data_IF_204264341915
#
_entry.id   IF_204264341915
#
_cell.length_a   1.000
_cell.length_b   1.000
_cell.length_c   1.000
_cell.angle_alpha   90.00
_cell.angle_beta   90.00
_cell.angle_gamma   90.00
#
_symmetry.space_group_name_H-M   'P 1'
#
loop_
_entity.id
_entity.type
_entity.pdbx_description
1 polymer ?
#
# COMPACT_ATOMS: atom_id res chain seq x y z
N UNK A 1 21.99 14.52 -16.25
CA UNK A 1 20.42 15.05 -15.99
C UNK A 1 19.63 14.48 -17.16
N UNK A 2 18.95 13.47 -16.42
CA UNK A 2 17.74 12.74 -16.54
C UNK A 2 16.47 13.57 -17.25
N UNK A 3 15.82 12.81 -18.94
CA UNK A 3 15.02 13.46 -19.44
C UNK A 3 13.75 13.62 -19.11
N UNK A 4 13.01 14.95 -19.02
CA UNK A 4 11.55 15.15 -18.20
C UNK A 4 10.72 13.70 -18.77
N UNK A 5 10.12 13.01 -17.90
CA UNK A 5 9.27 12.12 -18.31
C UNK A 5 7.95 12.23 -18.36
N UNK A 6 7.18 12.15 -19.65
CA UNK A 6 5.44 12.36 -19.51
C UNK A 6 4.75 11.09 -19.44
N UNK A 7 4.16 11.26 -18.65
CA UNK A 7 2.81 10.52 -18.30
C UNK A 7 1.38 10.69 -18.34
N UNK A 8 -0.02 9.73 -19.38
CA UNK A 8 -0.94 10.22 -19.30
C UNK A 8 -1.20 9.34 -18.05
N UNK A 9 -2.45 10.16 -17.20
CA UNK A 9 -2.88 9.43 -16.40
C UNK A 9 -4.63 8.85 -16.92
N UNK A 10 -4.56 7.96 -17.21
CA UNK A 10 -5.24 7.45 -18.38
C UNK A 10 -6.04 6.18 -17.38
N UNK A 11 -7.79 6.66 -16.90
CA UNK A 11 -7.98 5.09 -16.33
C UNK A 11 -8.28 3.85 -16.80
N UNK A 12 -7.74 2.81 -16.40
CA UNK A 12 -7.22 1.76 -17.03
C UNK A 12 -9.06 0.70 -16.91
N UNK A 13 -9.82 0.43 -17.68
CA UNK A 13 -10.73 -0.46 -17.54
C UNK A 13 -10.94 -1.71 -17.53
N UNK A 14 -9.88 -2.37 -17.83
CA UNK A 14 -9.63 -4.15 -18.29
C UNK A 14 -9.93 -3.93 -20.31
N UNK A 15 -9.37 -5.00 -20.43
CA UNK A 15 -10.70 -6.36 -19.51
C UNK A 15 -9.55 -6.81 -19.19
N UNK A 16 -9.38 -7.84 -18.38
CA UNK A 16 -8.89 -9.22 -18.03
C UNK A 16 -9.40 -10.74 -17.79
N UNK A 17 -8.61 -11.67 -18.43
CA UNK A 17 -9.49 -13.28 -18.10
C UNK A 17 -9.71 -13.51 -16.91
N UNK A 18 -10.87 -14.10 -16.76
CA UNK A 18 -11.16 -15.32 -15.80
C UNK A 18 -10.48 -15.77 -14.59
N UNK A 19 -9.79 -16.32 -15.14
CA UNK A 19 -8.78 -16.77 -14.30
C UNK A 19 -7.82 -16.30 -14.51
N UNK A 20 -7.31 -14.88 -14.34
CA UNK A 20 -6.27 -13.63 -13.66
C UNK A 20 -5.89 -13.82 -12.90
N UNK A 21 -4.97 -13.82 -12.11
CA UNK A 21 -4.28 -14.00 -11.01
C UNK A 21 -4.47 -12.99 -10.05
N UNK A 22 -4.50 -11.81 -10.69
CA UNK A 22 -4.39 -10.67 -10.19
C UNK A 22 -5.53 -9.87 -10.47
N UNK A 23 -6.74 -10.56 -11.35
CA UNK A 23 -8.36 -10.45 -11.16
C UNK A 23 -8.99 -9.02 -10.03
N UNK A 24 -8.35 -9.19 -8.97
CA UNK A 24 -9.17 -8.53 -7.86
C UNK A 24 -8.06 -7.03 -7.75
N UNK A 25 -7.30 -6.96 -7.74
CA UNK A 25 -6.67 -5.90 -8.33
C UNK A 25 -6.59 -5.49 -9.22
N UNK A 26 -6.83 -6.08 -10.63
CA UNK A 26 -7.10 -5.46 -11.85
C UNK A 26 -8.41 -4.45 -11.67
N UNK A 27 -9.68 -5.46 -10.52
CA UNK A 27 -10.80 -4.91 -10.76
C UNK A 27 -10.81 -3.32 -9.73
N UNK A 28 -9.84 -3.24 -8.77
CA UNK A 28 -9.55 -1.93 -7.77
C UNK A 28 -9.27 -1.11 -8.57
N UNK A 29 -8.02 -1.02 -9.95
CA UNK A 29 -7.61 -0.10 -10.43
C UNK A 29 -8.75 -0.14 -11.00
N UNK A 30 -9.79 -0.63 -12.33
CA UNK A 30 -10.68 -0.16 -12.87
C UNK A 30 -11.93 0.76 -12.28
N UNK A 31 -11.89 0.16 -10.78
CA UNK A 31 -12.78 1.29 -10.23
C UNK A 31 -12.38 2.65 -9.97
N UNK A 32 -11.46 2.62 -9.80
CA UNK A 32 -11.07 4.04 -9.98
C UNK A 32 -10.54 5.28 -11.41
N UNK A 33 -11.18 4.42 -12.56
CA UNK A 33 -10.76 4.86 -13.66
C UNK A 33 -11.80 5.84 -14.07
N UNK A 34 -12.96 6.37 -13.71
CA UNK A 34 -13.65 7.30 -13.61
C UNK A 34 -13.12 8.73 -13.02
N UNK A 35 -12.34 8.32 -11.76
CA UNK A 35 -12.05 9.60 -10.84
C UNK A 35 -10.74 10.28 -11.72
N UNK A 36 -10.98 11.78 -10.60
CA UNK A 36 -9.99 12.80 -11.25
C UNK A 36 -9.02 12.71 -10.46
N UNK A 37 -7.77 12.07 -10.70
CA UNK A 37 -6.79 11.77 -9.90
C UNK A 37 -6.04 12.91 -9.54
N UNK A 38 -6.29 14.25 -10.17
CA UNK A 38 -5.63 15.59 -9.82
C UNK A 38 -6.16 16.81 -9.21
N UNK A 39 -7.77 16.10 -8.75
CA UNK A 39 -8.72 17.15 -8.20
C UNK A 39 -7.55 17.43 -6.78
N UNK A 40 -7.20 16.96 -5.59
CA UNK A 40 -6.21 17.31 -4.69
C UNK A 40 -5.42 17.60 -5.07
N UNK A 41 -4.83 16.86 -5.65
CA UNK A 41 -3.41 17.38 -6.07
C UNK A 41 -2.97 19.35 -7.18
N UNK A 42 -4.16 19.24 -7.45
CA UNK A 42 -4.54 20.74 -8.35
C UNK A 42 -4.41 21.98 -7.15
N UNK A 43 -5.10 21.53 -6.15
CA UNK A 43 -5.95 22.17 -5.19
C UNK A 43 -4.00 22.53 -4.10
N UNK A 44 -3.49 21.51 -4.39
CA UNK A 44 -2.37 21.61 -3.16
C UNK A 44 -1.29 22.30 -4.11
N UNK A 45 -0.70 21.85 -5.45
CA UNK A 45 -0.48 22.70 -6.03
C UNK A 45 -0.67 24.66 -5.94
N UNK A 46 -1.94 24.53 -6.17
CA UNK A 46 -2.19 26.16 -6.36
C UNK A 46 -1.96 26.82 -4.85
N UNK A 47 -2.47 26.26 -3.79
CA UNK A 47 -2.25 26.99 -2.36
C UNK A 47 -0.95 27.10 -1.79
N UNK A 48 0.39 25.94 -2.24
CA UNK A 48 1.67 26.26 -1.57
C UNK A 48 2.57 26.92 -2.84
N UNK A 49 1.93 27.22 -4.24
CA UNK A 49 2.71 26.88 -5.59
C UNK A 49 4.15 26.51 -5.98
N UNK A 50 3.52 25.14 -6.02
CA UNK A 50 4.65 23.86 -6.65
C UNK A 50 3.86 23.65 -7.31
N UNK A 51 4.47 23.37 -8.97
CA UNK A 51 3.57 22.72 -10.32
C UNK A 51 3.49 21.28 -9.99
N UNK A 52 2.21 21.01 -10.13
CA UNK A 52 1.71 19.99 -10.34
C UNK A 52 2.31 18.53 -10.66
N UNK A 53 3.01 18.70 -11.38
CA UNK A 53 4.06 17.43 -11.79
C UNK A 53 5.00 17.26 -10.84
N UNK A 54 5.51 18.17 -9.97
CA UNK A 54 6.85 18.30 -9.14
C UNK A 54 6.15 17.05 -7.86
N UNK A 55 4.96 17.79 -7.81
CA UNK A 55 3.91 16.82 -6.35
C UNK A 55 3.48 15.65 -7.10
N UNK A 56 3.00 15.23 -8.22
CA UNK A 56 3.07 14.27 -8.51
C UNK A 56 4.02 13.01 -8.74
N UNK A 57 5.46 13.70 -8.82
CA UNK A 57 7.11 13.42 -8.71
C UNK A 57 7.01 13.17 -7.31
N UNK A 58 7.26 13.73 -6.58
CA UNK A 58 7.21 13.74 -4.99
C UNK A 58 6.13 12.91 -4.44
N UNK A 59 5.04 12.77 -4.68
CA UNK A 59 3.95 11.42 -4.24
C UNK A 59 4.41 9.94 -4.46
N UNK A 60 5.18 10.06 -6.03
CA UNK A 60 5.36 8.97 -6.72
C UNK A 60 6.96 8.19 -6.12
N UNK A 61 7.58 9.19 -5.97
CA UNK A 61 8.89 9.12 -4.48
C UNK A 61 8.52 8.31 -3.76
N UNK A 62 7.74 9.19 -2.87
CA UNK A 62 7.41 9.24 -1.56
C UNK A 62 6.23 7.64 -1.47
N UNK A 63 5.24 7.48 -1.98
CA UNK A 63 4.46 6.69 -1.73
C UNK A 63 4.83 5.60 -2.72
N UNK A 64 4.82 5.72 -3.64
CA UNK A 64 5.10 4.51 -4.58
C UNK A 64 6.10 3.57 -4.70
N UNK A 65 7.28 4.06 -3.51
CA UNK A 65 8.40 3.90 -3.40
C UNK A 65 8.44 3.34 -2.02
N UNK A 66 7.39 3.44 -1.21
CA UNK A 66 7.05 3.58 0.62
C UNK A 66 6.29 2.09 0.53
N UNK A 67 5.78 1.12 -0.88
CA UNK A 67 5.72 -0.02 -0.66
C UNK A 67 6.73 -0.64 -0.40
N UNK A 68 7.54 -0.43 -0.81
CA UNK A 68 8.79 -1.18 -0.44
C UNK A 68 9.60 -0.47 0.43
N UNK A 69 9.15 0.66 1.35
CA UNK A 69 10.29 1.45 2.74
C UNK A 69 9.40 0.11 3.72
N UNK A 70 7.92 -0.27 3.62
CA UNK A 70 7.57 -0.76 5.05
C UNK A 70 8.42 -2.35 4.23
N UNK A 71 8.83 -2.94 3.29
CA UNK A 71 9.40 -3.71 3.06
C UNK A 71 11.25 -3.34 3.74
N UNK A 72 11.64 -2.26 3.59
CA UNK A 72 13.13 -2.13 4.02
C UNK A 72 12.99 -1.25 5.35
N UNK A 73 12.19 -1.37 5.91
CA UNK A 73 11.63 -1.25 7.25
C UNK A 73 11.68 -2.11 8.19
N UNK A 74 10.44 -3.06 7.75
CA UNK A 74 9.95 -4.23 8.63
C UNK A 74 10.90 -5.21 7.91
N UNK A 75 11.56 -5.46 6.89
CA UNK A 75 12.44 -6.43 6.23
C UNK A 75 11.59 -7.21 5.53
N UNK A 76 12.15 -8.32 4.65
CA UNK A 76 11.42 -9.38 4.06
C UNK A 76 10.98 -10.29 4.65
N UNK A 77 11.50 -10.90 5.86
CA UNK A 77 11.02 -11.45 7.05
C UNK A 77 9.71 -11.62 7.91
N UNK A 78 9.81 -9.90 7.87
CA UNK A 78 9.12 -9.91 9.12
C UNK A 78 7.59 -9.49 7.97
N UNK A 79 7.45 -9.15 6.87
CA UNK A 79 6.40 -9.34 5.77
C UNK A 79 5.88 -10.51 5.86
N UNK A 80 6.55 -11.85 5.46
CA UNK A 80 6.13 -12.90 5.17
C UNK A 80 5.66 -13.64 6.88
N UNK A 81 6.25 -13.03 7.56
CA UNK A 81 5.74 -13.78 9.33
C UNK A 81 4.32 -12.78 9.50
N UNK A 82 3.97 -11.71 8.79
CA UNK A 82 2.62 -10.70 9.53
C UNK A 82 1.81 -11.55 7.59
N UNK A 83 1.96 -12.05 6.84
CA UNK A 83 1.09 -12.52 5.70
C UNK A 83 0.95 -14.13 5.93
N UNK A 84 1.69 -14.86 6.91
CA UNK A 84 1.55 -16.33 7.02
C UNK A 84 0.23 -16.76 7.98
N UNK A 85 -0.26 -16.36 8.87
CA UNK A 85 -1.50 -16.00 9.36
C UNK A 85 -2.59 -16.35 8.83
N UNK A 86 -3.04 -14.93 7.46
CA UNK A 86 -3.94 -14.84 6.30
C UNK A 86 -3.62 -16.06 5.81
N UNK A 87 -2.27 -16.18 5.04
CA UNK A 87 -2.20 -17.68 3.76
C UNK A 87 -2.89 -18.61 4.71
N UNK A 88 -2.47 -18.98 5.83
CA UNK A 88 -2.85 -20.27 6.25
C UNK A 88 -4.64 -20.34 6.50
N UNK A 89 -5.41 -19.58 7.05
CA UNK A 89 -6.34 -19.61 7.23
C UNK A 89 -7.24 -19.33 5.44
N UNK A 90 -6.67 -18.45 4.81
CA UNK A 90 -7.23 -18.72 3.48
C UNK A 90 -7.46 -19.99 2.96
N UNK A 91 -6.15 -20.85 3.00
CA UNK A 91 -6.16 -22.78 2.22
C UNK A 91 -7.24 -23.11 3.33
N UNK A 92 -7.20 -23.18 4.58
CA UNK A 92 -8.47 -24.03 5.21
C UNK A 92 -10.08 -23.02 4.81
N UNK A 93 -10.15 -22.03 4.31
CA UNK A 93 -11.11 -21.44 4.06
C UNK A 93 -12.62 -21.55 5.26
N UNK A 94 -12.68 -21.75 6.17
CA UNK A 94 -13.35 -21.59 7.67
C UNK A 94 -13.21 -20.19 8.13
N UNK A 95 -14.55 -19.63 8.78
CA UNK A 95 -14.21 -18.93 9.72
C UNK A 95 -13.64 -18.87 11.20
N UNK A 96 -13.42 -19.79 11.20
CA UNK A 96 -12.89 -20.01 12.60
C UNK A 96 -10.96 -19.99 12.35
N UNK A 97 -10.85 -20.47 11.42
CA UNK A 97 -9.32 -20.27 11.07
C UNK A 97 -9.33 -18.72 10.52
N UNK A 98 -10.05 -17.86 9.57
CA UNK A 98 -9.82 -16.55 9.95
C UNK A 98 -9.72 -15.71 11.06
N UNK A 99 -10.54 -16.55 12.07
CA UNK A 99 -10.60 -15.27 13.54
C UNK A 99 -9.68 -15.84 14.19
N UNK A 100 -9.01 -17.23 13.95
CA UNK A 100 -7.72 -17.40 14.54
C UNK A 100 -6.66 -16.71 13.67
N UNK A 101 -6.45 -16.20 13.20
CA UNK A 101 -5.22 -15.71 12.17
C UNK A 101 -5.27 -13.95 12.38
N UNK A 102 -6.90 -13.78 12.35
CA UNK A 102 -6.83 -11.77 12.74
C UNK A 102 -6.15 -12.30 14.49
N UNK A 103 -6.12 -12.85 15.01
CA UNK A 103 -5.77 -12.78 16.69
C UNK A 103 -4.56 -12.66 16.67
N UNK A 104 -3.76 -13.68 15.76
CA UNK A 104 -2.60 -14.04 16.05
C UNK A 104 -1.34 -12.67 15.50
N UNK A 105 -2.35 -12.26 14.35
CA UNK A 105 -1.78 -10.91 13.48
C UNK A 105 -2.03 -9.78 14.26
N UNK A 106 -3.23 -9.79 15.19
CA UNK A 106 -3.34 -8.62 16.18
C UNK A 106 -2.08 -8.75 17.49
N UNK A 107 -1.77 -9.75 17.82
CA UNK A 107 -0.33 -9.82 18.82
C UNK A 107 0.74 -9.90 18.11
N UNK A 108 0.47 -10.16 17.28
CA UNK A 108 2.28 -9.71 16.15
C UNK A 108 1.90 -7.82 16.21
N UNK A 109 1.12 -6.91 16.07
CA UNK A 109 1.21 -5.48 15.84
C UNK A 109 1.23 -5.55 16.93
N UNK A 110 0.72 -5.88 18.44
CA UNK A 110 0.58 -5.31 19.43
C UNK A 110 2.13 -5.14 20.28
N UNK A 111 2.68 -6.07 19.77
CA UNK A 111 4.11 -5.92 19.73
C UNK A 111 5.13 -5.02 19.42
N UNK A 112 4.59 -4.75 18.39
CA UNK A 112 5.29 -3.52 17.34
C UNK A 112 4.77 -2.09 17.68
N UNK A 113 3.67 -2.18 18.83
CA UNK A 113 3.02 -0.73 19.28
C UNK A 113 4.06 -0.74 20.14
N UNK A 114 4.31 -1.34 21.03
CA UNK A 114 5.15 -1.42 22.44
C UNK A 114 6.38 -0.37 22.63
N UNK A 115 7.17 -0.20 21.56
CA UNK A 115 7.93 0.97 21.64
C UNK A 115 7.58 2.16 20.92
N UNK A 116 6.18 2.82 20.25
CA UNK A 116 5.58 3.46 19.87
C UNK A 116 4.84 3.93 21.34
N UNK A 117 4.53 3.54 21.85
CA UNK A 117 3.61 3.77 22.48
C UNK A 117 4.02 4.20 24.28
N UNK A 118 5.18 2.93 24.38
CA UNK A 118 6.61 3.66 25.41
C UNK A 118 7.86 3.72 24.95
N UNK A 119 8.41 4.92 24.31
CA UNK A 119 9.40 5.83 23.60
C UNK A 119 10.49 5.78 24.43
N UNK A 120 10.65 5.51 25.85
CA UNK A 120 11.55 5.61 26.66
C UNK A 120 11.89 4.12 27.35
N UNK A 121 11.01 3.18 26.90
CA UNK A 121 11.03 1.30 27.18
C UNK A 121 12.21 0.57 26.80
N UNK A 122 13.04 1.25 25.71
CA UNK A 122 14.04 0.98 25.23
C UNK A 122 16.07 2.02 25.20
N UNK A 123 16.60 1.82 26.17
CA UNK A 123 17.41 2.50 25.59
C UNK A 123 18.32 2.48 24.34
N UNK A 124 18.11 3.92 23.78
CA UNK A 124 19.40 3.67 22.30
C UNK A 124 20.32 3.17 22.49
#
# INVERSE_FOLDING_TARGET
MTQPITITLAGWTGPWPDDDKDANFKAEIAAHANLDPLSTIGNLSSSIDVPVGSLVHYVLCRWASEGSSGLLELGPRMARRLREPFRAAEQDNTDEARLAAYEQVRQMIEWLNVPLDNPDAYPG
#
